data_IF_071123612154
#
_entry.id   IF_071123612154
#
_cell.length_a   1.000
_cell.length_b   1.000
_cell.length_c   1.000
_cell.angle_alpha   90.00
_cell.angle_beta   90.00
_cell.angle_gamma   90.00
#
_symmetry.space_group_name_H-M   'P 1'
#
loop_
_entity.id
_entity.type
_entity.pdbx_description
1 polymer ?
#
# COMPACT_ATOMS: atom_id res chain seq x y z
N UNK A 1 25.29 19.48 -22.03
CA UNK A 1 24.44 19.17 -20.24
C UNK A 1 23.55 18.60 -20.94
N UNK A 2 23.05 17.34 -20.28
CA UNK A 2 22.08 15.82 -20.66
C UNK A 2 21.64 15.68 -19.22
N UNK A 3 20.30 16.12 -19.30
CA UNK A 3 19.76 15.47 -17.89
C UNK A 3 18.94 14.26 -18.09
N UNK A 4 19.13 13.26 -17.44
CA UNK A 4 18.30 12.32 -17.20
C UNK A 4 17.33 12.16 -16.45
N UNK A 5 16.14 12.03 -17.23
CA UNK A 5 15.14 12.12 -15.91
C UNK A 5 14.69 10.95 -15.54
N UNK A 6 14.87 10.59 -13.64
CA UNK A 6 13.92 9.78 -13.11
C UNK A 6 12.78 9.83 -12.81
N UNK A 7 11.91 8.80 -12.72
CA UNK A 7 10.82 8.51 -11.48
C UNK A 7 11.28 8.01 -10.35
N UNK A 8 10.78 8.55 -9.35
CA UNK A 8 10.48 7.69 -8.20
C UNK A 8 9.28 6.47 -8.15
N UNK A 9 9.63 5.58 -7.65
CA UNK A 9 8.38 4.51 -7.38
C UNK A 9 7.95 4.59 -5.95
N UNK A 10 6.88 4.63 -5.72
CA UNK A 10 6.19 4.35 -4.96
C UNK A 10 6.58 3.02 -4.06
N UNK A 11 6.81 3.29 -2.37
CA UNK A 11 6.96 2.31 -1.46
C UNK A 11 5.45 1.53 -1.05
N UNK A 12 5.03 1.09 -2.42
CA UNK A 12 3.85 -0.06 -1.99
C UNK A 12 4.10 -1.40 -1.25
N UNK A 13 3.52 -1.61 -0.30
CA UNK A 13 3.82 -3.45 -0.04
C UNK A 13 2.41 -3.87 -0.12
N UNK A 14 2.32 -5.38 -0.34
CA UNK A 14 0.81 -5.99 -0.71
C UNK A 14 0.99 -6.51 0.96
N UNK A 15 -0.63 -5.88 1.17
CA UNK A 15 -0.74 -6.49 2.52
C UNK A 15 -2.17 -7.25 2.43
N UNK A 16 -2.88 -8.29 3.49
CA UNK A 16 -4.19 -8.73 3.13
C UNK A 16 -4.71 -8.11 4.08
N UNK A 17 -6.41 -7.57 4.00
CA UNK A 17 -7.11 -6.86 4.56
C UNK A 17 -8.50 -7.61 4.78
N UNK A 18 -9.23 -7.77 5.95
CA UNK A 18 -10.43 -8.41 5.92
C UNK A 18 -11.21 -7.09 5.83
N UNK A 19 -12.11 -7.57 4.60
CA UNK A 19 -13.20 -6.79 4.37
C UNK A 19 -14.56 -6.77 5.43
N UNK A 20 -15.96 -5.71 5.40
CA UNK A 20 -16.51 -5.82 6.26
C UNK A 20 -17.54 -7.49 5.93
N UNK A 21 -17.28 -8.03 5.07
CA UNK A 21 -17.80 -9.22 4.54
C UNK A 21 -16.95 -10.79 4.88
N UNK A 22 -15.85 -10.68 5.66
CA UNK A 22 -15.47 -11.49 5.99
C UNK A 22 -14.33 -11.66 5.00
N UNK A 23 -14.32 -11.57 3.72
CA UNK A 23 -13.41 -12.02 2.31
C UNK A 23 -12.17 -10.90 2.83
N UNK A 24 -10.82 -12.24 2.56
CA UNK A 24 -9.36 -11.59 2.69
C UNK A 24 -8.97 -11.08 1.31
N UNK A 25 -8.73 -10.17 0.95
CA UNK A 25 -8.22 -9.13 -0.33
C UNK A 25 -7.01 -8.76 0.00
N UNK A 26 -6.49 -9.11 -1.39
CA UNK A 26 -5.10 -8.80 -1.66
C UNK A 26 -4.70 -6.93 -2.01
N UNK A 27 -3.86 -6.19 -1.17
CA UNK A 27 -4.11 -4.75 -2.10
C UNK A 27 -2.86 -4.23 -1.53
N UNK A 28 -2.49 -3.31 -2.59
CA UNK A 28 -0.99 -2.95 -2.05
C UNK A 28 -1.37 -1.41 -1.70
N UNK A 29 -0.71 -1.01 -0.54
CA UNK A 29 -0.87 -0.13 0.81
C UNK A 29 0.32 0.33 0.71
N UNK A 30 0.30 2.06 0.42
CA UNK A 30 1.59 2.88 1.36
C UNK A 30 1.89 2.78 2.58
N UNK A 31 2.92 2.94 2.90
CA UNK A 31 3.37 3.03 4.38
C UNK A 31 2.76 3.85 5.36
N UNK A 32 2.17 4.77 4.48
CA UNK A 32 1.82 6.15 5.34
C UNK A 32 0.27 5.81 5.97
N UNK A 33 -0.26 4.86 4.96
CA UNK A 33 -1.86 4.43 4.82
C UNK A 33 -1.58 3.37 6.15
N UNK A 34 -0.44 2.66 5.79
CA UNK A 34 -0.17 1.81 7.26
C UNK A 34 -0.40 1.91 8.71
N UNK A 35 0.14 3.68 8.72
CA UNK A 35 0.54 4.12 10.00
C UNK A 35 -0.61 4.72 10.17
N UNK A 36 -1.67 5.04 9.13
CA UNK A 36 -2.71 6.39 9.57
C UNK A 36 -3.95 5.38 9.52
N UNK A 37 -3.83 4.04 10.01
CA UNK A 37 -5.15 3.30 9.13
C UNK A 37 -5.55 2.56 10.63
N UNK A 38 -6.92 2.43 10.82
CA UNK A 38 -7.57 1.36 11.60
C UNK A 38 -7.98 0.17 10.31
N UNK A 39 -7.49 -0.53 10.10
CA UNK A 39 -7.65 -1.53 9.56
C UNK A 39 -7.65 -2.53 10.29
N UNK A 40 -8.30 -3.49 9.94
CA UNK A 40 -8.56 -5.21 10.92
C UNK A 40 -7.65 -5.45 9.98
N UNK A 41 -6.33 -5.72 10.33
CA UNK A 41 -5.47 -6.49 10.05
C UNK A 41 -5.62 -8.28 10.57
N UNK A 42 -5.77 -9.31 9.58
CA UNK A 42 -6.35 -10.44 10.31
C UNK A 42 -4.75 -10.52 10.55
#
# INVERSE_FOLDING_TARGET
LRATRRNWKANLQTVKIVDENGDVKRVKVSARALKKNNLTRA
#
